data_IF_171883203534
#
_entry.id   IF_171883203534
#
_cell.length_a   1.000
_cell.length_b   1.000
_cell.length_c   1.000
_cell.angle_alpha   90.00
_cell.angle_beta   90.00
_cell.angle_gamma   90.00
#
_symmetry.space_group_name_H-M   'P 1'
#
loop_
_entity.id
_entity.type
_entity.pdbx_description
1 polymer ?
#
# COMPACT_ATOMS: atom_id res chain seq x y z
N UNK A 1 -23.56 10.79 9.96
CA UNK A 1 -22.75 9.99 10.63
C UNK A 1 -22.34 8.89 9.27
N UNK A 2 -20.59 9.04 9.45
CA UNK A 2 -19.85 7.69 8.74
C UNK A 2 -19.41 6.88 9.42
N UNK A 3 -20.20 5.92 8.56
CA UNK A 3 -19.43 4.04 9.16
C UNK A 3 -18.14 3.96 8.38
N UNK A 4 -17.14 3.36 9.41
CA UNK A 4 -16.04 2.88 8.68
C UNK A 4 -15.77 1.37 8.98
N UNK A 5 -16.18 0.68 7.58
CA UNK A 5 -16.30 -1.03 7.53
C UNK A 5 -14.61 -1.51 7.99
N UNK A 6 -13.95 -1.49 8.92
CA UNK A 6 -12.86 -1.77 9.46
C UNK A 6 -12.61 -3.20 9.08
N UNK A 7 -11.53 -3.98 8.79
CA UNK A 7 -10.71 -5.14 9.23
C UNK A 7 -10.09 -4.77 10.66
N UNK A 8 -10.24 -5.93 11.34
CA UNK A 8 -9.48 -6.79 12.47
C UNK A 8 -8.48 -7.25 11.98
N UNK A 9 -7.41 -7.39 11.28
CA UNK A 9 -6.37 -7.87 10.64
C UNK A 9 -5.30 -8.35 11.38
N UNK A 10 -5.01 -9.67 11.66
CA UNK A 10 -3.58 -10.21 12.59
C UNK A 10 -2.63 -9.52 12.27
N UNK A 11 -2.58 -8.01 11.25
CA UNK A 11 -0.84 -7.50 11.17
C UNK A 11 -1.38 -6.22 11.20
N UNK A 12 -2.54 -5.66 12.37
CA UNK A 12 -2.53 -4.32 12.91
C UNK A 12 -2.90 -2.95 11.55
N UNK A 13 -2.18 -3.09 10.18
CA UNK A 13 -2.24 -2.09 9.28
C UNK A 13 -3.35 -1.71 9.19
N UNK A 14 -4.58 -2.60 8.91
CA UNK A 14 -5.91 -1.89 8.11
C UNK A 14 -6.47 -1.30 9.19
N UNK A 15 -6.85 -1.76 10.48
CA UNK A 15 -7.05 -1.35 11.97
C UNK A 15 -6.42 0.54 12.46
N UNK A 16 -5.06 0.30 12.26
CA UNK A 16 -4.45 1.63 12.16
C UNK A 16 -4.93 2.51 11.03
N UNK A 17 -5.34 2.05 9.76
CA UNK A 17 -5.97 3.24 8.90
C UNK A 17 -7.22 3.66 9.11
N UNK A 18 -8.03 2.60 9.82
CA UNK A 18 -9.62 2.81 10.28
C UNK A 18 -9.72 3.74 11.47
N UNK A 19 -8.70 3.44 12.17
CA UNK A 19 -8.59 4.27 13.55
C UNK A 19 -8.21 6.13 12.54
N UNK A 20 -6.96 6.09 12.19
CA UNK A 20 -6.62 7.49 11.51
C UNK A 20 -7.46 7.92 10.95
N UNK A 21 -8.16 7.31 10.01
CA UNK A 21 -9.20 7.83 8.82
C UNK A 21 -10.05 8.23 10.13
N UNK A 22 -11.47 7.52 10.76
CA UNK A 22 -11.51 8.00 12.06
C UNK A 22 -11.04 9.55 13.05
N UNK A 23 -9.97 9.18 13.23
CA UNK A 23 -9.45 10.32 14.13
C UNK A 23 -9.54 11.80 13.52
N UNK A 24 -8.93 11.54 11.63
CA UNK A 24 -9.24 12.87 11.09
C UNK A 24 -10.48 13.78 10.54
N UNK A 25 -11.46 12.83 10.05
CA UNK A 25 -13.01 12.52 10.23
C UNK A 25 -13.68 13.44 11.38
N UNK A 26 -13.48 12.79 12.60
CA UNK A 26 -13.81 13.16 14.22
C UNK A 26 -13.07 14.31 13.81
N UNK A 27 -12.29 15.14 14.07
CA UNK A 27 -11.35 16.44 13.69
C UNK A 27 -12.25 17.14 12.79
N UNK A 28 -12.68 16.97 11.88
CA UNK A 28 -13.41 17.66 10.65
C UNK A 28 -14.42 18.04 11.38
N UNK A 29 -15.45 17.28 12.51
CA UNK A 29 -16.60 17.56 13.02
C UNK A 29 -17.44 16.36 12.48
N UNK A 30 -17.28 15.64 11.63
CA UNK A 30 -17.49 14.15 12.08
C UNK A 30 -18.14 13.46 12.86
N UNK A 31 -19.55 12.91 13.03
CA UNK A 31 -19.30 11.34 13.92
C UNK A 31 -19.49 10.06 13.11
N UNK A 32 -18.21 9.48 13.67
CA UNK A 32 -18.04 8.39 12.92
C UNK A 32 -17.89 7.18 13.56
N UNK A 33 -18.09 5.94 13.07
CA UNK A 33 -18.04 4.53 14.03
C UNK A 33 -17.33 3.69 13.50
N UNK A 34 -16.31 3.06 13.92
CA UNK A 34 -15.65 1.97 13.11
C UNK A 34 -15.83 0.80 13.34
N UNK A 35 -16.72 -0.46 12.77
CA UNK A 35 -17.63 -1.33 12.55
C UNK A 35 -16.12 -2.79 12.73
N UNK A 36 -16.33 -4.15 13.73
CA UNK A 36 -15.74 -4.91 13.76
C UNK A 36 -15.88 -5.61 12.65
N UNK A 37 -15.49 -5.93 11.43
CA UNK A 37 -16.45 -6.68 10.11
C UNK A 37 -15.70 -8.15 10.72
N UNK A 38 -14.95 -8.55 11.60
CA UNK A 38 -14.86 -9.58 12.11
C UNK A 38 -15.01 -10.45 13.20
N UNK A 39 -16.07 -9.23 13.77
CA UNK A 39 -17.27 -9.91 14.56
C UNK A 39 -18.75 -9.54 14.32
N UNK A 40 -19.18 -10.27 13.59
CA UNK A 40 -20.57 -9.57 12.44
C UNK A 40 -21.48 -9.66 14.04
N UNK A 41 -21.79 -10.50 14.99
CA UNK A 41 -22.61 -10.00 16.14
C UNK A 41 -22.64 -8.81 16.28
N UNK A 42 -21.52 -8.23 17.33
CA UNK A 42 -21.07 -6.72 17.75
C UNK A 42 -21.36 -5.75 16.50
N UNK A 43 -20.67 -6.08 15.56
CA UNK A 43 -21.02 -4.85 14.38
C UNK A 43 -22.90 -5.07 13.72
N UNK A 44 -23.41 -6.53 13.73
CA UNK A 44 -24.74 -6.26 14.10
C UNK A 44 -25.77 -5.45 14.66
N UNK A 45 -25.26 -5.92 16.45
CA UNK A 45 -26.14 -4.57 17.54
C UNK A 45 -25.64 -3.44 17.28
N UNK A 46 -24.83 -3.02 16.75
CA UNK A 46 -23.94 -1.32 16.46
C UNK A 46 -24.95 -1.02 15.72
N UNK A 47 -24.98 -1.56 14.19
CA UNK A 47 -25.70 -1.47 13.10
C UNK A 47 -26.73 -0.71 13.73
N UNK A 48 -28.03 -2.00 14.44
CA UNK A 48 -29.07 -2.01 14.72
C UNK A 48 -29.62 -1.06 15.63
N UNK A 49 -29.15 0.18 15.86
CA UNK A 49 -28.80 1.44 16.89
C UNK A 49 -29.09 2.62 16.09
N UNK A 50 -28.53 2.26 14.70
CA UNK A 50 -28.26 3.44 13.42
C UNK A 50 -29.24 3.30 12.49
N UNK A 51 -30.20 4.83 12.75
CA UNK A 51 -31.09 5.19 11.23
C UNK A 51 -30.52 5.05 9.82
N UNK A 52 -30.72 4.86 8.71
CA UNK A 52 -30.01 4.92 7.51
C UNK A 52 -29.97 6.23 7.35
N UNK A 53 -30.87 7.08 7.85
CA UNK A 53 -31.02 8.14 7.20
C UNK A 53 -30.10 9.41 7.81
N UNK A 54 -29.34 8.60 9.09
CA UNK A 54 -28.16 9.76 9.58
C UNK A 54 -26.92 9.25 9.20
N UNK A 55 -26.54 8.19 8.27
CA UNK A 55 -25.75 7.92 7.38
C UNK A 55 -25.50 8.26 6.24
N UNK A 56 -24.38 9.44 6.01
CA UNK A 56 -23.65 10.37 4.98
C UNK A 56 -22.94 9.32 4.12
N UNK A 57 -22.41 8.37 4.58
CA UNK A 57 -21.89 7.55 3.87
C UNK A 57 -21.01 6.70 4.44
N UNK A 58 -21.05 5.52 3.65
CA UNK A 58 -19.84 4.16 4.37
C UNK A 58 -18.50 4.04 3.75
N UNK A 59 -17.77 3.55 4.06
CA UNK A 59 -16.33 3.40 3.55
C UNK A 59 -16.01 2.40 4.63
N UNK A 60 -15.82 0.99 3.18
CA UNK A 60 -14.98 -0.23 3.18
C UNK A 60 -13.72 -0.25 2.68
N UNK A 61 -12.92 -1.10 3.82
CA UNK A 61 -11.35 -0.93 3.74
C UNK A 61 -11.54 -2.43 2.83
N UNK A 62 -11.14 -2.33 1.87
CA UNK A 62 -10.83 -3.38 1.02
C UNK A 62 -12.25 -4.09 0.30
N UNK A 63 -13.43 -3.38 0.49
CA UNK A 63 -14.57 -3.77 -0.10
C UNK A 63 -15.44 -4.72 1.34
N UNK A 64 -14.75 -4.79 2.29
CA UNK A 64 -15.36 -5.81 3.54
C UNK A 64 -16.42 -5.14 3.94
N UNK A 65 -17.46 -5.57 4.02
CA UNK A 65 -19.36 -5.31 4.72
C UNK A 65 -19.89 -4.39 3.60
N UNK A 66 -18.91 -4.39 2.30
CA UNK A 66 -19.93 -3.98 1.42
C UNK A 66 -21.59 -4.14 0.89
N UNK A 67 -21.63 -5.35 1.38
CA UNK A 67 -23.11 -5.99 1.32
C UNK A 67 -23.83 -5.48 2.00
N UNK A 68 -23.58 -4.49 3.43
CA UNK A 68 -24.20 -4.23 4.63
C UNK A 68 -23.91 -2.61 4.58
N UNK A 69 -23.07 -2.50 3.60
CA UNK A 69 -22.74 -0.45 3.68
C UNK A 69 -23.83 0.23 2.46
N UNK A 70 -24.00 -0.88 1.65
CA UNK A 70 -25.10 -0.47 0.31
C UNK A 70 -26.40 0.04 0.60
N UNK A 71 -26.69 -1.12 1.93
CA UNK A 71 -27.72 -0.81 2.52
C UNK A 71 -28.34 0.55 3.27
N UNK A 72 -27.32 1.30 3.73
CA UNK A 72 -27.12 2.66 4.34
C UNK A 72 -26.88 3.80 3.55
N UNK A 73 -27.22 3.26 1.92
CA UNK A 73 -26.70 4.64 0.85
C UNK A 73 -25.29 4.53 0.02
N UNK A 74 -25.15 5.75 0.59
CA UNK A 74 -23.52 6.13 -0.65
C UNK A 74 -22.52 5.51 -0.11
N UNK A 75 -22.05 4.26 -0.58
CA UNK A 75 -20.82 3.51 -0.49
C UNK A 75 -19.48 3.86 -1.28
N UNK A 76 -18.19 3.87 -0.45
CA UNK A 76 -16.97 3.84 -0.79
C UNK A 76 -16.36 2.20 -0.50
N UNK A 77 -15.54 1.85 -1.51
CA UNK A 77 -14.58 0.87 -1.02
C UNK A 77 -13.04 1.28 -0.84
N UNK A 78 -11.85 1.19 -0.18
CA UNK A 78 -10.54 2.19 -0.12
C UNK A 78 -10.07 0.50 -0.61
N UNK A 79 -9.17 0.52 -1.60
CA UNK A 79 -8.67 -0.60 -2.52
C UNK A 79 -6.95 -0.21 -2.18
N UNK A 80 -6.49 -0.75 -1.02
CA UNK A 80 -4.89 -0.44 -0.47
C UNK A 80 -4.31 -0.84 -0.86
N UNK A 81 -4.29 -1.99 -2.19
CA UNK A 81 -3.71 -2.80 -2.59
C UNK A 81 -4.45 -2.43 -4.17
N UNK A 82 -3.45 -3.54 -5.11
CA UNK A 82 -3.98 -3.76 -6.66
C UNK A 82 -5.21 -4.14 -6.16
N UNK A 83 -6.66 -3.81 -7.07
CA UNK A 83 -7.88 -3.68 -7.17
C UNK A 83 -8.23 -5.10 -7.43
N UNK A 84 -7.27 -6.09 -9.03
CA UNK A 84 -7.15 -7.24 -9.15
C UNK A 84 -7.62 -8.53 -8.11
N UNK A 85 -6.67 -7.81 -6.97
CA UNK A 85 -6.84 -8.89 -6.00
C UNK A 85 -7.82 -9.33 -5.23
N UNK A 86 -8.74 -8.18 -5.13
CA UNK A 86 -10.09 -8.16 -4.36
C UNK A 86 -11.11 -8.73 -5.06
N UNK A 87 -11.05 -8.65 -6.72
CA UNK A 87 -11.63 -8.30 -7.97
C UNK A 87 -12.82 -9.27 -7.74
N UNK A 88 -13.25 -10.82 -7.08
CA UNK A 88 -13.99 -11.55 -7.20
C UNK A 88 -15.08 -11.13 -6.33
N UNK A 89 -14.43 -10.05 -5.07
CA UNK A 89 -15.07 -9.85 -4.32
C UNK A 89 -16.00 -8.55 -4.77
N UNK A 90 -15.44 -7.43 -5.34
CA UNK A 90 -15.32 -6.16 -5.73
C UNK A 90 -16.99 -6.40 -6.69
N UNK A 91 -16.51 -7.52 -7.50
CA UNK A 91 -17.40 -7.40 -8.85
C UNK A 91 -19.09 -8.11 -8.59
N UNK A 92 -19.14 -8.83 -7.37
CA UNK A 92 -20.58 -9.10 -6.87
C UNK A 92 -21.61 -7.79 -6.74
N UNK A 93 -20.64 -6.78 -6.06
CA UNK A 93 -21.53 -5.70 -5.94
C UNK A 93 -21.71 -4.39 -6.74
N UNK A 94 -22.90 -3.67 -6.72
CA UNK A 94 -23.00 -2.36 -6.96
C UNK A 94 -23.16 -1.48 -6.85
N UNK A 95 -23.40 -0.25 -7.36
CA UNK A 95 -23.68 1.04 -6.36
C UNK A 95 -22.77 1.71 -5.67
N UNK A 96 -21.21 1.21 -5.29
CA UNK A 96 -20.31 2.07 -4.74
C UNK A 96 -19.62 2.46 -5.82
N UNK A 97 -18.25 3.31 -5.27
CA UNK A 97 -17.35 3.48 -6.10
C UNK A 97 -15.88 3.51 -5.23
N UNK A 98 -15.03 2.98 -5.86
CA UNK A 98 -13.46 2.42 -5.48
C UNK A 98 -12.77 3.38 -5.24
N UNK A 99 -12.45 3.50 -4.09
CA UNK A 99 -11.32 4.51 -3.67
C UNK A 99 -9.50 4.00 -4.45
N UNK A 100 -8.64 4.13 -4.88
CA UNK A 100 -7.30 3.82 -5.40
C UNK A 100 -6.21 4.03 -5.26
N UNK A 101 -5.43 3.33 -4.67
CA UNK A 101 -4.58 4.26 -4.04
C UNK A 101 -3.22 4.44 -4.75
N UNK A 102 -3.45 3.75 -6.19
CA UNK A 102 -2.71 4.56 -7.17
C UNK A 102 -3.29 4.79 -8.37
N UNK A 103 -3.02 5.16 -9.40
CA UNK A 103 -3.42 5.76 -10.91
C UNK A 103 -3.64 4.51 -11.88
N UNK A 104 -2.85 3.48 -11.78
CA UNK A 104 -3.16 2.61 -12.18
C UNK A 104 -4.17 1.61 -11.93
N UNK A 105 -4.57 1.69 -10.71
CA UNK A 105 -5.38 0.64 -10.37
C UNK A 105 -6.89 1.30 -10.43
N UNK A 106 -7.00 2.71 -10.59
CA UNK A 106 -8.32 3.41 -10.94
C UNK A 106 -8.49 2.95 -12.29
N UNK A 107 -7.66 3.53 -13.54
CA UNK A 107 -7.17 3.05 -14.76
C UNK A 107 -8.13 1.36 -15.25
N UNK A 108 -7.18 0.45 -14.13
CA UNK A 108 -7.57 -1.15 -14.30
C UNK A 108 -9.26 -1.11 -13.97
N UNK A 109 -9.56 -0.35 -12.98
CA UNK A 109 -10.82 -0.54 -12.08
C UNK A 109 -11.77 -0.11 -13.58
N UNK A 110 -11.83 0.90 -13.86
CA UNK A 110 -12.32 1.78 -14.74
C UNK A 110 -12.79 0.90 -16.18
N UNK A 111 -11.87 0.27 -16.62
CA UNK A 111 -11.70 -0.67 -18.07
C UNK A 111 -12.84 -1.85 -17.28
N UNK A 112 -12.71 -2.57 -16.11
CA UNK A 112 -13.56 -3.16 -15.73
C UNK A 112 -15.25 -2.77 -15.45
N UNK A 113 -15.50 -1.05 -15.51
CA UNK A 113 -16.52 -0.63 -15.87
C UNK A 113 -17.31 -0.66 -14.11
N UNK A 114 -15.89 -0.77 -13.36
CA UNK A 114 -15.84 -0.24 -11.70
C UNK A 114 -15.53 1.41 -11.74
N UNK A 115 -16.92 2.06 -11.24
CA UNK A 115 -16.95 3.98 -10.97
C UNK A 115 -15.57 3.64 -10.04
N UNK A 116 -14.03 4.43 -10.15
CA UNK A 116 -12.87 4.50 -9.44
C UNK A 116 -12.51 5.74 -9.79
N UNK A 117 -12.15 6.40 -8.32
CA UNK A 117 -10.94 7.59 -8.28
C UNK A 117 -9.96 7.30 -7.48
N UNK A 118 -8.74 8.20 -7.93
CA UNK A 118 -7.51 8.44 -7.39
C UNK A 118 -7.85 8.46 -5.80
N UNK A 119 -7.50 7.79 -5.01
CA UNK A 119 -7.33 7.95 -3.44
C UNK A 119 -6.38 7.58 -2.65
N UNK A 120 -5.07 8.51 -3.41
CA UNK A 120 -3.48 7.94 -2.50
C UNK A 120 -3.52 7.81 -1.11
N UNK A 121 -2.62 6.78 -0.76
CA UNK A 121 -2.02 6.77 1.00
C UNK A 121 -1.70 7.70 1.34
N UNK A 122 -2.72 7.87 3.01
CA UNK A 122 -2.31 9.17 3.59
C UNK A 122 -1.95 8.46 4.96
N UNK A 123 -1.64 9.44 5.82
CA UNK A 123 -1.34 9.49 7.36
C UNK A 123 -2.58 9.92 8.03
N UNK A 124 -2.89 9.64 9.43
CA UNK A 124 -3.50 10.48 10.03
C UNK A 124 -2.78 11.61 10.70
N UNK A 125 -3.46 12.80 10.88
CA UNK A 125 -3.00 14.26 11.59
C UNK A 125 -2.20 13.76 12.40
N UNK A 126 -2.86 12.83 13.50
CA UNK A 126 -2.11 12.30 15.16
C UNK A 126 -0.50 11.53 14.46
N UNK A 127 -0.35 10.96 13.38
CA UNK A 127 1.26 10.50 13.36
C UNK A 127 1.89 11.55 12.58
N UNK A 128 1.51 12.87 12.32
CA UNK A 128 2.31 14.02 11.91
C UNK A 128 3.88 14.32 13.19
N UNK A 129 4.83 14.62 12.90
CA UNK A 129 5.80 14.42 13.62
C UNK A 129 5.46 16.12 14.23
N UNK A 130 6.13 16.05 15.36
CA UNK A 130 6.23 17.85 15.66
C UNK A 130 7.62 18.00 15.65
N UNK A 131 7.69 19.38 15.58
CA UNK A 131 9.31 19.77 15.20
C UNK A 131 10.37 19.52 15.90
N UNK A 132 9.96 19.47 17.48
CA UNK A 132 10.85 18.77 18.33
C UNK A 132 11.22 17.22 18.15
N UNK A 133 9.92 16.52 17.42
CA UNK A 133 10.90 15.32 17.17
C UNK A 133 11.62 15.37 16.20
N UNK A 134 11.68 16.01 15.41
CA UNK A 134 12.53 16.53 14.20
C UNK A 134 13.95 16.24 14.02
N UNK A 135 14.40 16.61 15.25
CA UNK A 135 15.57 17.24 15.96
C UNK A 135 16.16 15.68 16.78
N UNK A 136 15.58 14.36 17.30
CA UNK A 136 15.96 13.53 17.58
C UNK A 136 17.17 12.81 17.34
N UNK A 137 17.87 12.12 17.78
CA UNK A 137 19.00 11.50 17.22
C UNK A 137 18.24 10.58 17.01
N UNK A 138 18.40 9.57 15.30
CA UNK A 138 18.02 8.41 15.10
C UNK A 138 18.89 7.03 15.78
N UNK A 139 18.25 5.88 15.43
CA UNK A 139 18.83 4.73 15.77
C UNK A 139 20.37 4.08 14.72
N UNK A 140 20.79 4.87 13.96
CA UNK A 140 21.53 4.44 13.07
C UNK A 140 21.23 3.23 12.31
N UNK A 141 19.89 2.67 12.50
CA UNK A 141 19.22 1.45 11.22
C UNK A 141 18.94 2.05 9.84
N UNK A 142 19.16 1.04 9.11
CA UNK A 142 18.71 1.20 8.00
C UNK A 142 17.62 0.22 7.26
N UNK A 143 16.54 0.46 7.53
CA UNK A 143 15.13 -0.53 8.38
C UNK A 143 14.67 -0.60 6.75
N UNK A 144 15.01 -1.78 6.81
CA UNK A 144 14.10 -2.54 5.43
C UNK A 144 12.96 -3.19 5.94
N UNK A 145 11.69 -2.96 5.61
CA UNK A 145 9.94 -3.86 5.89
C UNK A 145 9.71 -4.58 5.20
N UNK A 146 9.70 -5.62 5.30
CA UNK A 146 9.48 -6.49 4.09
C UNK A 146 9.01 -7.97 4.24
N UNK A 147 7.99 -8.52 3.80
CA UNK A 147 8.44 -10.07 4.10
C UNK A 147 8.43 -10.87 3.06
N UNK A 148 8.85 -11.80 3.49
CA UNK A 148 9.47 -13.33 2.70
C UNK A 148 7.74 -13.55 1.94
N UNK A 149 8.16 -13.48 0.17
CA UNK A 149 7.65 -14.10 -0.68
C UNK A 149 8.76 -15.49 -1.54
N UNK A 150 8.19 -16.31 -1.12
CA UNK A 150 8.56 -17.40 -1.73
C UNK A 150 8.44 -17.62 -3.68
N UNK A 151 9.31 -16.68 -4.05
CA UNK A 151 9.75 -16.78 -5.46
C UNK A 151 9.83 -18.44 -6.17
N UNK A 152 10.11 -19.27 -5.61
CA UNK A 152 10.22 -20.69 -6.21
C UNK A 152 9.07 -21.58 -5.88
N UNK A 153 8.25 -20.93 -4.85
CA UNK A 153 6.68 -21.56 -5.00
C UNK A 153 5.94 -20.78 -6.07
N UNK A 154 5.82 -19.54 -6.31
CA UNK A 154 4.84 -18.89 -7.07
C UNK A 154 5.62 -19.06 -8.64
N UNK A 155 6.83 -19.65 -9.12
CA UNK A 155 7.53 -20.35 -9.85
C UNK A 155 6.91 -22.08 -10.67
N UNK A 156 6.83 -22.59 -9.58
CA UNK A 156 6.29 -24.03 -9.40
C UNK A 156 5.01 -23.87 -10.09
N UNK A 157 4.03 -23.16 -9.01
CA UNK A 157 2.51 -22.85 -9.31
C UNK A 157 2.17 -22.78 -10.78
N UNK A 158 3.38 -21.45 -11.37
CA UNK A 158 3.00 -21.42 -12.84
C UNK A 158 3.48 -22.64 -13.88
N UNK A 159 4.33 -23.53 -13.26
CA UNK A 159 5.12 -24.07 -14.45
C UNK A 159 3.73 -25.77 -14.32
N UNK A 160 3.31 -25.67 -13.09
CA UNK A 160 1.71 -26.39 -12.73
C UNK A 160 0.72 -26.23 -13.35
N UNK A 161 0.47 -24.88 -13.61
CA UNK A 161 -0.50 -24.48 -14.60
C UNK A 161 0.34 -24.54 -16.44
N UNK A 162 1.11 -24.99 -16.31
CA UNK A 162 1.94 -25.24 -17.66
C UNK A 162 2.35 -24.08 -18.42
N UNK A 163 2.13 -22.95 -18.08
CA UNK A 163 2.74 -21.26 -18.64
C UNK A 163 3.50 -20.54 -18.14
N UNK A 164 4.67 -21.68 -17.63
CA UNK A 164 5.92 -20.84 -16.71
C UNK A 164 6.60 -20.62 -18.14
N UNK A 165 7.39 -21.67 -19.13
CA UNK A 165 8.35 -21.62 -20.44
C UNK A 165 7.98 -19.98 -21.01
N UNK A 166 6.50 -20.02 -21.42
CA UNK A 166 6.25 -19.04 -22.06
C UNK A 166 6.47 -17.08 -21.44
N UNK A 167 6.03 -17.36 -19.89
CA UNK A 167 5.58 -16.35 -18.85
C UNK A 167 7.20 -15.79 -18.82
N UNK A 168 8.13 -16.88 -18.41
CA UNK A 168 9.41 -16.31 -17.97
C UNK A 168 10.13 -15.40 -18.12
N UNK A 169 9.94 -15.23 -19.59
CA UNK A 169 11.10 -13.91 -19.98
C UNK A 169 9.76 -12.64 -19.76
N UNK A 170 8.39 -12.41 -19.34
CA UNK A 170 8.05 -11.74 -18.82
C UNK A 170 8.00 -11.25 -17.41
N UNK A 171 8.03 -12.16 -17.00
CA UNK A 171 7.73 -12.28 -15.20
C UNK A 171 9.38 -11.73 -14.78
N UNK A 172 10.09 -11.93 -15.49
CA UNK A 172 11.49 -11.31 -15.40
C UNK A 172 11.94 -10.27 -15.47
N UNK A 173 11.37 -9.70 -16.81
CA UNK A 173 11.90 -8.06 -17.54
C UNK A 173 10.86 -7.14 -16.35
N UNK A 174 9.51 -7.34 -16.20
CA UNK A 174 8.48 -6.35 -15.80
C UNK A 174 8.56 -5.99 -14.47
N UNK A 175 8.44 -4.77 -14.13
CA UNK A 175 8.32 -4.22 -12.48
C UNK A 175 7.57 -4.13 -11.55
N UNK A 176 6.21 -4.84 -12.29
CA UNK A 176 4.27 -3.86 -12.09
C UNK A 176 3.94 -5.39 -12.23
N UNK A 177 2.55 -5.67 -11.70
CA UNK A 177 1.41 -6.64 -12.04
C UNK A 177 0.71 -6.14 -13.61
N UNK A 178 0.96 -4.53 -13.60
CA UNK A 178 0.73 -3.66 -14.31
C UNK A 178 1.08 -3.88 -15.70
N UNK A 179 2.43 -4.37 -15.85
CA UNK A 179 3.50 -4.17 -17.18
C UNK A 179 3.09 -5.84 -17.32
N UNK A 180 2.79 -6.75 -16.25
CA UNK A 180 3.02 -8.39 -16.96
C UNK A 180 1.03 -7.82 -17.62
N UNK A 181 0.49 -7.73 -17.01
CA UNK A 181 -0.87 -7.58 -17.87
C UNK A 181 -1.11 -7.00 -19.35
N UNK A 182 0.18 -5.85 -19.16
CA UNK A 182 -0.04 -5.05 -20.46
C UNK A 182 0.60 -6.35 -21.77
N UNK A 183 1.80 -6.60 -21.02
CA UNK A 183 2.61 -7.92 -21.50
C UNK A 183 2.06 -8.98 -22.33
N UNK A 184 1.04 -9.61 -21.38
CA UNK A 184 0.05 -10.71 -21.59
C UNK A 184 -1.03 -10.20 -22.61
N UNK A 185 -1.18 -8.62 -22.81
CA UNK A 185 -2.51 -8.22 -23.43
C UNK A 185 -3.78 -7.48 -22.72
N UNK A 186 -3.83 -8.00 -21.46
CA UNK A 186 -5.42 -8.28 -20.91
C UNK A 186 -5.52 -6.62 -21.02
N UNK A 187 -4.39 -5.57 -20.21
CA UNK A 187 -4.30 -4.34 -20.59
C UNK A 187 -3.82 -3.49 -21.82
N UNK A 188 -4.48 -2.30 -22.25
CA UNK A 188 -3.85 -2.01 -23.50
C UNK A 188 -2.54 -1.46 -22.95
N UNK A 189 -1.55 -1.23 -24.04
CA UNK A 189 -0.23 -0.63 -24.35
C UNK A 189 0.04 0.66 -25.41
N UNK A 190 0.02 1.43 -24.92
CA UNK A 190 0.37 2.53 -25.73
C UNK A 190 -0.66 2.47 -26.84
N UNK A 191 -0.87 2.86 -28.01
CA UNK A 191 -1.54 2.22 -29.34
C UNK A 191 -2.03 1.08 -29.37
N UNK A 192 -1.64 0.19 -28.92
CA UNK A 192 -2.24 -1.24 -28.99
C UNK A 192 -3.64 -1.46 -27.75
N UNK A 193 -4.42 -2.13 -28.41
CA UNK A 193 -5.36 -2.32 -27.36
C UNK A 193 -5.70 -3.44 -26.90
N UNK A 194 -6.21 -3.82 -25.85
CA UNK A 194 -6.41 -5.36 -24.70
C UNK A 194 -7.04 -5.90 -25.73
N UNK A 195 -5.66 -7.23 -25.97
CA UNK A 195 -6.49 -8.37 -27.22
C UNK A 195 -6.69 -9.59 -26.47
N UNK A 196 -6.53 -9.79 -25.04
CA UNK A 196 -7.25 -10.86 -23.88
C UNK A 196 -8.09 -10.24 -23.10
N UNK A 197 -9.22 -11.08 -22.52
CA UNK A 197 -9.95 -10.66 -21.68
C UNK A 197 -9.60 -11.44 -20.21
N UNK A 198 -9.62 -10.32 -19.10
CA UNK A 198 -9.06 -11.15 -17.80
C UNK A 198 -10.44 -12.26 -17.27
N UNK A 199 -10.42 -13.53 -17.57
CA UNK A 199 -11.19 -14.26 -17.17
C UNK A 199 -10.74 -15.39 -15.96
N UNK A 200 -11.06 -16.08 -15.41
CA UNK A 200 -10.57 -16.94 -14.32
C UNK A 200 -9.38 -17.67 -14.49
N UNK A 201 -8.55 -18.10 -15.76
CA UNK A 201 -7.28 -18.62 -15.89
C UNK A 201 -6.41 -17.65 -15.82
N UNK A 202 -6.39 -16.32 -16.21
CA UNK A 202 -5.86 -15.34 -16.44
C UNK A 202 -5.70 -14.71 -15.07
N UNK A 203 -6.46 -14.47 -14.45
CA UNK A 203 -6.80 -14.24 -13.11
C UNK A 203 -5.55 -15.11 -12.17
N UNK A 204 -5.89 -16.19 -12.11
CA UNK A 204 -4.93 -17.08 -11.33
C UNK A 204 -3.57 -17.05 -11.59
N UNK A 205 -3.46 -17.02 -13.22
CA UNK A 205 -1.99 -17.31 -13.66
C UNK A 205 -1.08 -15.55 -12.91
N UNK A 206 -1.81 -14.06 -13.57
CA UNK A 206 -1.49 -13.24 -13.04
C UNK A 206 -1.26 -13.29 -10.90
N UNK A 207 -2.26 -13.74 -10.46
CA UNK A 207 -1.73 -13.60 -8.73
C UNK A 207 -0.56 -14.08 -8.71
N UNK A 208 -0.23 -15.84 -9.60
CA UNK A 208 1.20 -16.28 -8.71
C UNK A 208 2.30 -15.16 -9.74
N UNK A 209 1.76 -14.82 -10.66
CA UNK A 209 2.86 -13.50 -11.30
C UNK A 209 3.45 -12.57 -10.25
N UNK A 210 2.16 -11.87 -10.11
CA UNK A 210 2.42 -11.00 -8.86
C UNK A 210 3.14 -11.17 -7.86
N UNK A 211 3.31 -12.52 -7.05
CA UNK A 211 4.24 -12.84 -5.94
C UNK A 211 5.15 -13.09 -7.14
N UNK A 212 5.47 -13.87 -7.83
CA UNK A 212 7.14 -14.29 -8.61
C UNK A 212 7.53 -12.61 -8.73
N UNK A 213 6.98 -11.79 -9.04
CA UNK A 213 7.71 -10.10 -9.78
C UNK A 213 7.49 -9.31 -8.68
N UNK A 214 7.33 -9.51 -7.40
CA UNK A 214 7.28 -8.88 -6.06
C UNK A 214 8.28 -9.88 -5.03
N UNK A 215 8.22 -10.91 -5.48
CA UNK A 215 9.68 -11.72 -4.65
C UNK A 215 11.11 -11.06 -5.42
N UNK A 216 10.88 -11.14 -6.62
CA UNK A 216 12.33 -11.08 -7.53
C UNK A 216 12.53 -9.02 -7.29
N UNK A 217 11.72 -8.40 -7.00
CA UNK A 217 12.01 -7.15 -6.64
C UNK A 217 12.30 -6.92 -5.33
N UNK A 218 12.27 -7.35 -4.29
CA UNK A 218 12.61 -7.94 -2.99
C UNK A 218 14.40 -8.32 -2.56
N UNK A 219 14.24 -9.51 -3.22
CA UNK A 219 16.17 -9.65 -3.85
C UNK A 219 16.67 -9.06 -4.40
N UNK A 220 16.54 -8.37 -5.52
CA UNK A 220 17.05 -7.38 -6.09
C UNK A 220 17.60 -6.19 -5.52
N UNK A 221 16.56 -5.44 -4.18
CA UNK A 221 17.11 -4.49 -3.36
C UNK A 221 17.72 -5.49 -2.34
N UNK A 222 18.12 -6.37 -1.81
CA UNK A 222 18.86 -6.95 -0.70
C UNK A 222 20.07 -7.31 -1.83
N UNK A 223 20.17 -7.61 -2.68
CA UNK A 223 21.47 -7.91 -3.87
C UNK A 223 22.00 -6.54 -3.92
N UNK A 224 21.22 -5.71 -4.32
CA UNK A 224 21.74 -4.34 -4.77
C UNK A 224 22.57 -3.53 -3.24
N UNK A 225 21.83 -3.61 -2.04
CA UNK A 225 22.85 -3.25 -0.90
C UNK A 225 23.85 -4.11 -0.17
N UNK A 226 23.87 -5.24 -0.77
CA UNK A 226 24.93 -6.09 -0.56
C UNK A 226 26.32 -5.30 -1.73
N UNK A 227 25.92 -5.49 -2.67
CA UNK A 227 27.18 -4.84 -3.60
C UNK A 227 27.00 -3.37 -3.40
N UNK A 228 26.58 -2.84 -2.72
CA UNK A 228 26.92 -1.55 -2.05
C UNK A 228 27.71 -1.10 -0.62
N UNK A 229 27.92 -2.82 0.02
CA UNK A 229 28.74 -2.71 1.48
C UNK A 229 27.41 -2.07 2.26
N UNK A 230 26.37 -1.90 2.12
CA UNK A 230 25.14 -1.48 3.39
C UNK A 230 24.07 -2.44 3.70
N UNK A 231 24.65 -2.65 5.11
CA UNK A 231 23.52 -3.84 5.86
C UNK A 231 22.46 -2.52 6.32
N UNK A 232 21.91 -4.02 6.20
CA UNK A 232 20.36 -3.67 6.05
C UNK A 232 19.34 -4.31 7.28
N UNK A 233 18.66 -3.53 8.11
CA UNK A 233 18.00 -4.29 9.37
C UNK A 233 16.72 -4.62 8.66
N UNK A 234 16.03 -5.35 8.30
CA UNK A 234 15.18 -6.25 7.63
C UNK A 234 14.08 -7.12 8.48
N UNK A 235 13.02 -6.74 9.03
CA UNK A 235 11.90 -6.58 9.72
C UNK A 235 10.76 -7.40 8.66
N UNK A 236 10.19 -8.33 9.34
CA UNK A 236 8.82 -8.93 8.58
C UNK A 236 8.73 -10.39 8.47
N UNK A 237 7.75 -10.99 7.74
CA UNK A 237 7.31 -12.46 8.32
C UNK A 237 8.08 -13.26 7.27
N UNK A 238 8.90 -14.20 8.06
CA UNK A 238 9.13 -15.00 7.62
C UNK A 238 10.73 -14.83 6.73
N UNK A 239 11.39 -13.67 6.82
CA UNK A 239 12.59 -13.16 6.65
C UNK A 239 13.88 -13.70 6.46
N UNK A 240 14.11 -14.50 7.24
CA UNK A 240 15.07 -15.02 7.80
C UNK A 240 15.12 -16.54 6.76
N UNK A 241 14.31 -16.50 5.92
CA UNK A 241 14.47 -17.42 4.27
C UNK A 241 15.11 -16.67 3.51
N UNK A 242 15.73 -15.21 3.97
CA UNK A 242 16.21 -14.86 2.65
C UNK A 242 18.05 -15.25 3.23
N UNK A 243 18.51 -15.07 4.43
CA UNK A 243 19.01 -15.12 5.04
C UNK A 243 20.72 -16.13 4.18
N UNK A 244 20.13 -17.19 3.61
CA UNK A 244 21.10 -18.35 3.20
C UNK A 244 21.76 -17.60 1.87
N UNK A 245 20.77 -17.14 1.19
CA UNK A 245 20.67 -16.26 0.20
C UNK A 245 21.76 -15.03 0.10
N UNK A 246 21.52 -14.32 0.96
CA UNK A 246 21.37 -12.71 1.25
C UNK A 246 22.15 -12.61 3.01
N UNK A 247 23.33 -13.15 2.94
CA UNK A 247 23.61 -13.24 4.69
C UNK A 247 24.41 -12.05 5.26
N UNK A 248 24.40 -10.79 4.22
CA UNK A 248 24.90 -10.13 4.40
C UNK A 248 24.28 -8.83 5.50
N UNK A 249 23.19 -8.98 5.60
CA UNK A 249 21.97 -8.24 5.88
C UNK A 249 21.78 -8.72 7.44
N UNK A 250 20.90 -8.03 8.35
CA UNK A 250 20.45 -8.79 9.69
C UNK A 250 18.89 -8.75 9.55
N UNK A 251 18.27 -9.92 10.06
CA UNK A 251 17.04 -10.52 9.77
C UNK A 251 16.39 -10.70 10.79
N UNK A 252 15.22 -10.19 10.81
CA UNK A 252 14.55 -9.84 12.23
C UNK A 252 12.83 -10.64 12.27
N UNK A 253 12.45 -11.06 13.26
CA UNK A 253 10.95 -11.25 12.47
C UNK A 253 9.88 -10.41 12.99
N UNK A 254 9.02 -10.98 12.08
CA UNK A 254 8.21 -9.92 12.41
C UNK A 254 7.13 -9.42 13.69
N UNK A 255 7.36 -7.90 13.74
CA UNK A 255 6.82 -7.14 14.82
C UNK A 255 5.00 -7.10 14.79
N UNK A 256 4.64 -6.84 16.03
CA UNK A 256 3.31 -5.97 16.01
C UNK A 256 3.85 -4.63 15.29
N UNK A 257 2.56 -4.45 14.49
CA UNK A 257 2.55 -3.08 13.45
C UNK A 257 2.78 -1.58 13.71
N UNK A 258 1.82 -1.45 15.45
CA UNK A 258 2.66 -0.15 16.07
C UNK A 258 4.31 -0.28 16.39
N UNK A 259 4.74 -1.48 16.94
CA UNK A 259 6.21 -1.30 16.73
C UNK A 259 6.91 -1.44 15.78
N UNK A 260 6.53 -1.68 14.74
CA UNK A 260 7.07 -1.61 13.28
C UNK A 260 6.60 0.11 12.75
N UNK A 261 5.87 0.86 13.22
CA UNK A 261 5.57 2.15 13.02
C UNK A 261 6.84 2.57 13.95
N UNK A 262 7.03 2.82 15.27
CA UNK A 262 8.20 3.21 15.98
C UNK A 262 9.40 3.11 15.91
N UNK A 263 9.48 2.10 15.18
CA UNK A 263 10.94 1.64 14.52
C UNK A 263 11.01 2.26 13.02
N UNK A 264 10.15 2.77 12.30
CA UNK A 264 10.00 3.48 11.26
C UNK A 264 10.39 5.06 11.51
N UNK A 265 9.56 5.25 13.07
CA UNK A 265 10.06 6.69 13.20
C UNK A 265 11.16 7.33 13.62
N UNK A 266 12.00 5.73 13.90
CA UNK A 266 13.41 5.72 14.72
C UNK A 266 14.55 5.37 14.14
N UNK A 267 14.22 4.64 12.65
CA UNK A 267 15.59 4.84 11.87
C UNK A 267 16.54 5.44 11.19
N UNK A 268 17.46 5.71 10.51
CA UNK A 268 17.84 6.95 9.76
C UNK A 268 17.51 6.99 8.59
N UNK A 269 16.86 5.69 7.81
CA UNK A 269 16.71 5.64 6.82
C UNK A 269 15.30 4.31 6.56
N UNK A 270 14.34 4.44 5.81
CA UNK A 270 13.38 3.49 5.57
C UNK A 270 13.91 3.06 3.88
N UNK A 271 13.99 1.77 3.79
CA UNK A 271 13.90 1.20 2.65
C UNK A 271 12.78 0.58 1.73
N UNK A 272 12.43 1.94 0.69
CA UNK A 272 11.22 1.06 -0.09
C UNK A 272 11.27 0.58 -1.42
N UNK A 273 10.59 -0.52 -1.33
CA UNK A 273 10.47 -1.09 -2.02
C UNK A 273 9.37 -0.91 -3.15
N UNK A 274 8.86 -0.25 -4.01
CA UNK A 274 7.70 -0.16 -4.44
C UNK A 274 7.13 -1.81 -5.07
N UNK A 275 5.87 -1.94 -4.65
CA UNK A 275 4.89 -2.97 -5.18
C UNK A 275 4.89 -2.74 -6.30
N UNK A 276 5.13 -2.21 -7.41
CA UNK A 276 4.99 -2.20 -8.85
C UNK A 276 3.87 -0.99 -8.76
N UNK A 277 3.77 -0.15 -7.87
CA UNK A 277 2.57 0.84 -8.31
C UNK A 277 3.74 2.43 -8.91
N UNK A 278 3.62 2.65 -10.14
CA UNK A 278 4.31 3.87 -10.67
C UNK A 278 4.02 5.15 -10.04
N UNK A 279 2.35 5.03 -10.50
CA UNK A 279 1.81 6.34 -9.88
C UNK A 279 0.93 6.31 -8.50
N UNK A 280 2.03 6.12 -7.31
CA UNK A 280 1.13 5.86 -6.37
C UNK A 280 2.28 6.71 -5.18
N UNK A 281 1.90 6.81 -3.56
CA UNK A 281 2.94 6.67 -2.76
C UNK A 281 2.12 5.83 -1.66
N UNK A 282 3.03 4.95 -1.00
CA UNK A 282 2.22 4.01 -0.30
C UNK A 282 2.74 4.25 1.16
N UNK A 283 1.77 3.53 2.00
CA UNK A 283 2.49 3.78 3.35
C UNK A 283 3.60 3.60 4.03
N UNK A 284 4.32 2.62 3.26
CA UNK A 284 5.53 2.39 3.94
C UNK A 284 6.86 3.86 3.72
N UNK A 285 5.74 4.32 2.91
CA UNK A 285 6.67 5.95 2.32
C UNK A 285 6.41 6.85 2.59
N UNK A 286 4.68 6.86 3.01
CA UNK A 286 3.91 8.67 3.64
C UNK A 286 4.07 8.17 5.28
N UNK A 287 4.38 6.65 5.81
CA UNK A 287 4.07 7.23 7.26
C UNK A 287 6.02 7.60 7.76
N UNK A 288 7.00 6.74 7.08
CA UNK A 288 8.14 7.02 7.76
C UNK A 288 8.54 8.91 7.41
N UNK A 289 8.30 9.01 6.06
CA UNK A 289 7.96 10.81 5.66
C UNK A 289 7.46 11.56 6.75
N UNK A 290 6.18 11.17 7.13
CA UNK A 290 5.32 11.55 8.11
C UNK A 290 6.02 12.27 9.47
N UNK A 291 6.68 10.85 9.93
CA UNK A 291 7.70 11.30 11.12
C UNK A 291 8.64 11.83 10.40
N UNK A 292 9.10 12.13 9.38
CA UNK A 292 10.86 12.84 9.41
C UNK A 292 11.86 12.14 9.43
N UNK A 293 11.48 11.21 8.98
CA UNK A 293 11.85 9.74 8.71
C UNK A 293 12.69 9.51 7.06
N UNK A 294 14.08 9.71 6.13
CA UNK A 294 14.01 9.89 5.08
C UNK A 294 13.68 8.21 4.53
N UNK A 295 13.36 8.68 3.34
CA UNK A 295 13.14 7.22 2.47
C UNK A 295 14.42 6.72 1.44
N UNK A 296 14.72 5.61 1.40
CA UNK A 296 15.79 5.07 0.33
C UNK A 296 14.75 4.49 -0.47
N UNK A 297 15.12 5.13 -2.29
CA UNK A 297 14.16 4.80 -3.50
C UNK A 297 15.25 5.24 -4.39
N UNK A 298 15.15 4.26 -5.15
CA UNK A 298 15.37 4.07 -6.75
C UNK A 298 14.73 4.16 -7.23
N UNK A 299 13.46 5.50 -7.34
CA UNK A 299 12.09 5.73 -8.42
C UNK A 299 12.80 5.52 -9.76
N UNK A 300 12.18 5.13 -10.40
CA UNK A 300 11.58 5.12 -12.23
C UNK A 300 11.44 6.82 -12.28
N UNK A 301 11.14 6.81 -13.79
CA UNK A 301 10.77 9.13 -14.05
C UNK A 301 9.06 8.70 -13.61
N UNK A 302 8.23 8.00 -13.91
CA UNK A 302 7.16 7.57 -13.67
C UNK A 302 7.04 7.83 -11.98
N UNK A 303 7.56 7.11 -10.85
CA UNK A 303 7.83 7.34 -9.81
C UNK A 303 7.91 8.83 -9.26
N UNK A 304 9.07 9.45 -9.53
CA UNK A 304 9.30 10.57 -9.44
C UNK A 304 8.20 11.58 -9.63
N UNK A 305 7.68 11.53 -10.49
CA UNK A 305 6.04 12.36 -10.61
C UNK A 305 5.50 12.77 -9.16
N UNK A 306 5.39 11.27 -8.66
CA UNK A 306 4.85 11.11 -6.81
C UNK A 306 5.80 11.82 -6.19
N UNK A 307 6.80 11.63 -6.35
CA UNK A 307 7.49 12.58 -5.36
C UNK A 307 8.33 14.11 -5.57
N UNK A 308 7.51 14.47 -6.06
CA UNK A 308 7.64 16.15 -6.18
C UNK A 308 7.21 16.68 -5.46
N UNK A 309 8.06 17.16 -4.84
CA UNK A 309 7.71 18.11 -2.84
C UNK A 309 7.90 17.52 -1.81
N UNK A 310 8.94 16.06 -1.82
CA UNK A 310 8.95 15.14 -0.92
C UNK A 310 10.97 15.13 -0.83
N UNK A 311 11.56 16.21 -0.05
CA UNK A 311 12.97 16.80 -0.38
C UNK A 311 13.80 15.23 0.40
N UNK A 312 13.13 14.84 1.30
CA UNK A 312 13.77 13.61 2.04
C UNK A 312 13.18 12.03 1.38
N UNK A 313 13.16 12.17 0.05
CA UNK A 313 13.35 10.81 -0.84
C UNK A 313 14.40 10.82 -1.59
N UNK A 314 15.96 9.45 -1.15
CA UNK A 314 16.84 9.80 -1.88
C UNK A 314 17.31 8.12 -2.72
N UNK A 315 17.83 8.44 -3.71
CA UNK A 315 18.50 7.21 -4.02
C UNK A 315 18.82 6.35 -2.91
N UNK A 316 19.56 5.42 -3.45
CA UNK A 316 19.77 4.54 -2.60
C UNK A 316 21.81 4.37 -1.93
N UNK A 317 22.26 5.23 -3.05
CA UNK A 317 23.17 5.90 -3.34
C UNK A 317 23.83 6.60 -2.53
N UNK A 318 22.83 7.53 -1.90
CA UNK A 318 22.93 8.81 -0.73
C UNK A 318 22.56 8.12 0.77
N UNK A 319 22.90 6.38 0.92
CA UNK A 319 22.84 6.51 2.56
C UNK A 319 23.71 6.85 3.28
N UNK A 320 25.36 7.47 3.07
CA UNK A 320 25.86 7.92 3.90
C UNK A 320 26.09 9.62 3.87
N UNK A 321 25.02 9.95 3.20
CA UNK A 321 25.13 11.46 3.28
C UNK A 321 24.20 11.98 4.41
N UNK A 322 24.88 12.93 4.64
CA UNK A 322 23.57 13.64 6.09
C UNK A 322 22.59 14.15 5.59
N UNK A 323 21.43 13.74 6.51
CA UNK A 323 20.04 14.43 5.72
C UNK A 323 19.68 15.42 6.40
N UNK A 324 19.91 16.72 5.56
CA UNK A 324 19.45 18.08 6.11
C UNK A 324 18.40 18.32 6.57
N UNK A 325 18.16 18.48 7.80
CA UNK A 325 16.97 18.95 8.54
C UNK A 325 15.68 20.05 8.02
N UNK A 326 15.85 20.96 7.24
CA UNK A 326 14.91 21.04 6.49
C UNK A 326 14.41 20.04 5.19
N UNK A 327 15.04 19.47 4.64
CA UNK A 327 14.35 18.44 3.64
C UNK A 327 13.49 17.59 4.71
N UNK A 328 13.72 17.35 5.77
CA UNK A 328 12.83 16.25 6.74
C UNK A 328 11.54 17.19 6.94
N UNK A 329 11.90 18.60 7.35
CA UNK A 329 10.68 19.77 7.93
C UNK A 329 9.83 19.78 6.41
N UNK A 330 10.50 20.01 5.51
CA UNK A 330 9.89 20.30 3.88
C UNK A 330 9.17 19.42 3.50
N UNK A 331 9.48 18.40 3.95
CA UNK A 331 8.55 16.65 3.68
C UNK A 331 7.83 16.82 4.38
N UNK A 332 7.95 16.80 5.84
CA UNK A 332 6.83 16.96 6.92
C UNK A 332 5.40 17.73 6.31
N UNK A 333 5.94 19.02 6.24
CA UNK A 333 4.91 19.60 5.63
C UNK A 333 4.09 19.76 4.69
N UNK A 334 4.86 19.17 3.65
CA UNK A 334 4.10 18.39 2.49
C UNK A 334 3.15 17.37 2.67
N UNK A 335 3.58 16.75 3.66
CA UNK A 335 2.96 15.79 4.00
C UNK A 335 1.41 15.36 4.22
N UNK A 336 1.68 16.83 5.59
CA UNK A 336 0.48 17.24 6.58
C UNK A 336 -0.38 18.00 5.93
N UNK A 337 -0.65 18.63 5.08
CA UNK A 337 -0.66 19.98 3.64
C UNK A 337 -1.78 18.52 2.93
N UNK A 338 -1.16 17.84 2.25
CA UNK A 338 -1.41 16.92 0.90
C UNK A 338 -1.40 15.49 1.39
N UNK A 339 -1.16 14.87 1.95
CA UNK A 339 -1.12 13.11 2.51
C UNK A 339 -1.33 13.22 3.66
N UNK A 340 -2.76 13.43 4.35
CA UNK A 340 -3.39 13.64 5.55
C UNK A 340 -4.79 12.76 5.18
N UNK A 341 -5.70 11.85 5.74
CA UNK A 341 -6.24 10.99 5.45
C UNK A 341 -7.99 12.46 5.52
N UNK A 342 -7.70 13.41 6.51
CA UNK A 342 -8.36 14.44 6.59
C UNK A 342 -8.14 15.31 5.02
N UNK A 343 -6.90 15.69 4.31
CA UNK A 343 -6.94 16.26 2.91
C UNK A 343 -7.78 15.39 2.23
N UNK A 344 -7.36 13.95 2.26
CA UNK A 344 -7.98 12.96 0.89
C UNK A 344 -9.51 12.58 1.43
N UNK A 345 -10.10 12.91 2.98
CA UNK A 345 -11.49 12.34 3.11
C UNK A 345 -12.77 14.06 2.78
N UNK A 346 -11.59 14.70 2.93
CA UNK A 346 -12.73 16.39 2.34
C UNK A 346 -13.41 16.24 0.91
N UNK A 347 -12.51 15.54 0.40
CA UNK A 347 -13.19 15.28 -0.99
C UNK A 347 -14.65 14.63 -0.83
N UNK A 348 -14.70 13.55 -0.35
CA UNK A 348 -15.79 12.91 -0.16
C UNK A 348 -17.19 13.25 0.82
N UNK A 349 -16.61 14.11 1.46
CA UNK A 349 -18.03 15.10 2.13
C UNK A 349 -18.60 16.02 1.53
N UNK A 350 -18.27 16.59 0.63
CA UNK A 350 -18.81 17.57 0.05
C UNK A 350 -19.86 17.10 -1.68
#
# INVERSE_FOLDING_TARGET
MILIFGVVNQYGVLSHFSEGIKHDLETMGETCLVLPVDDGVTAAKLLNQISKKDVKFSLCINGSGLDTALTFGKAYALAVDHPLLILPHLQQYKGFELLCVAKEHTAFAQLLNIPARDFFHAVSRADIASAESLNEAKSGEILFPASHINKDNAQKKLQEIGVWDQLKPVVTAVGSINEFLMAIGVLPNGNQPARAQLNEAIYKITCEADLYIRALARERILASYTEKNIVLDVYGRNVKQYQQAYPFHRYHDEVPYKDMLEKMANASFVVHNSPGFEFALHERMVYPLAKGTPILFDANVNQRQMLKGLPAVYPSNKVQTDVPLEHRKSTVNEIEKNHTWAARLAALLN
#
